data_IF_500261273141
#
_entry.id   IF_500261273141
#
_cell.length_a   1.000
_cell.length_b   1.000
_cell.length_c   1.000
_cell.angle_alpha   90.00
_cell.angle_beta   90.00
_cell.angle_gamma   90.00
#
_symmetry.space_group_name_H-M   'P 1'
#
loop_
_entity.id
_entity.type
_entity.pdbx_description
1 polymer ?
#
# COMPACT_ATOMS: atom_id res chain seq x y z
N UNK A 1 -3.69 33.62 -49.52
CA UNK A 1 -4.48 32.81 -49.02
C UNK A 1 -3.85 31.60 -48.65
N UNK A 2 -3.11 31.54 -46.96
CA UNK A 2 -2.13 30.11 -46.75
C UNK A 2 -3.15 28.85 -46.07
N UNK A 3 -2.66 27.85 -46.84
CA UNK A 3 -3.68 26.52 -46.56
C UNK A 3 -3.35 26.44 -44.85
N UNK A 4 -4.62 26.19 -43.79
CA UNK A 4 -4.48 25.33 -42.64
C UNK A 4 -4.28 23.53 -42.93
N UNK A 5 -3.24 23.55 -42.08
CA UNK A 5 -3.08 22.39 -41.93
C UNK A 5 -3.91 21.62 -40.88
N UNK A 6 -4.39 20.77 -41.17
CA UNK A 6 -5.35 19.54 -40.14
C UNK A 6 -4.56 19.19 -39.11
N UNK A 7 -5.02 19.03 -37.98
CA UNK A 7 -4.76 18.67 -36.80
C UNK A 7 -4.24 17.31 -36.76
N UNK A 8 -3.47 17.15 -36.17
CA UNK A 8 -2.41 15.67 -35.57
C UNK A 8 -3.53 15.08 -34.82
N UNK A 9 -3.64 14.02 -35.18
CA UNK A 9 -4.78 12.85 -34.82
C UNK A 9 -4.14 12.34 -33.72
N UNK A 10 -4.95 12.90 -32.33
CA UNK A 10 -4.43 12.51 -31.23
C UNK A 10 -5.01 11.04 -30.31
N UNK A 11 -5.54 9.87 -31.75
CA UNK A 11 -5.68 8.67 -31.39
C UNK A 11 -4.47 7.29 -31.24
N UNK A 12 -3.29 7.93 -30.81
CA UNK A 12 -2.16 7.38 -30.69
C UNK A 12 -2.03 6.85 -29.60
N UNK A 13 -2.95 6.44 -28.78
CA UNK A 13 -3.22 5.73 -27.36
C UNK A 13 -3.34 3.91 -27.42
N UNK A 14 -3.70 3.86 -28.79
CA UNK A 14 -4.32 2.17 -28.56
C UNK A 14 -3.29 1.48 -28.97
N UNK A 15 -2.21 1.08 -28.01
CA UNK A 15 -1.34 0.41 -28.04
C UNK A 15 -2.32 -1.33 -27.83
N UNK A 16 -2.05 -1.93 -29.00
CA UNK A 16 -2.63 -3.20 -28.65
C UNK A 16 -1.38 -3.80 -28.17
N UNK A 17 -1.83 -3.81 -26.51
CA UNK A 17 -0.24 -4.78 -26.11
C UNK A 17 -1.73 -6.01 -26.10
N UNK A 18 -0.72 -7.19 -26.17
CA UNK A 18 -1.71 -8.51 -25.84
C UNK A 18 -2.11 -8.57 -24.81
N UNK A 19 -3.00 -9.77 -23.98
CA UNK A 19 -3.63 -10.15 -22.29
C UNK A 19 -2.40 -10.26 -21.95
N UNK A 20 -0.92 -10.79 -22.48
CA UNK A 20 0.19 -11.27 -21.82
C UNK A 20 0.83 -10.85 -20.66
N UNK A 21 0.74 -9.07 -20.60
CA UNK A 21 1.84 -8.31 -19.83
C UNK A 21 1.20 -8.20 -18.45
N UNK A 22 0.69 -9.40 -17.90
CA UNK A 22 1.29 -9.16 -16.49
C UNK A 22 2.24 -9.22 -15.96
N UNK A 23 2.96 -8.11 -15.11
CA UNK A 23 3.78 -7.47 -14.67
C UNK A 23 4.40 -8.97 -13.24
N UNK A 24 6.04 -9.23 -13.46
CA UNK A 24 5.85 -10.03 -12.28
C UNK A 24 6.71 -9.38 -11.13
N UNK A 25 6.07 -9.45 -10.04
CA UNK A 25 7.05 -9.23 -8.82
C UNK A 25 7.32 -10.25 -7.75
N UNK A 26 8.11 -9.83 -7.11
CA UNK A 26 8.63 -11.08 -6.14
C UNK A 26 8.30 -10.83 -4.48
N UNK A 27 7.79 -11.50 -3.68
CA UNK A 27 8.09 -12.03 -2.81
C UNK A 27 9.73 -11.78 -1.83
N UNK A 28 9.73 -10.84 -0.84
CA UNK A 28 11.38 -10.79 -0.54
C UNK A 28 12.03 -11.39 0.23
N UNK A 29 11.07 -11.66 1.35
CA UNK A 29 11.27 -12.69 2.67
C UNK A 29 10.62 -13.30 2.79
N UNK A 30 10.28 -14.14 4.13
CA UNK A 30 9.64 -15.22 4.62
C UNK A 30 9.14 -15.96 3.98
N UNK A 31 8.25 -16.66 4.42
CA UNK A 31 7.53 -17.86 4.19
C UNK A 31 7.56 -18.26 2.54
N UNK A 32 7.29 -17.01 2.20
CA UNK A 32 7.06 -17.19 0.89
C UNK A 32 7.95 -16.13 -0.36
N UNK A 33 9.41 -16.01 0.47
CA UNK A 33 10.24 -15.82 -0.31
C UNK A 33 11.01 -15.95 -1.18
N UNK A 34 11.14 -15.30 -2.62
CA UNK A 34 11.46 -15.30 -3.78
C UNK A 34 10.05 -15.86 -4.64
N UNK A 35 8.93 -16.23 -4.40
CA UNK A 35 7.95 -16.43 -4.67
C UNK A 35 7.30 -15.31 -6.22
N UNK A 36 7.16 -15.84 -6.82
CA UNK A 36 6.55 -14.38 -8.39
C UNK A 36 5.09 -14.17 -8.09
N UNK A 37 4.47 -12.83 -7.93
CA UNK A 37 3.30 -12.72 -7.36
C UNK A 37 2.94 -11.64 -8.81
N UNK A 38 1.85 -11.65 -9.56
CA UNK A 38 1.56 -11.08 -10.94
C UNK A 38 0.81 -9.22 -10.38
N UNK A 39 1.08 -8.77 -11.06
CA UNK A 39 0.17 -7.47 -11.24
C UNK A 39 0.19 -7.14 -12.57
N UNK A 40 -1.21 -5.65 -12.70
CA UNK A 40 -1.27 -5.74 -14.24
C UNK A 40 -0.69 -4.50 -14.90
N UNK A 41 0.48 -4.34 -14.64
CA UNK A 41 1.80 -3.83 -15.63
C UNK A 41 1.24 -2.48 -15.57
N UNK A 42 -0.28 -1.62 -15.34
CA UNK A 42 -0.94 -0.65 -15.51
C UNK A 42 -0.01 0.41 -14.88
N UNK A 43 0.35 1.64 -15.51
CA UNK A 43 0.96 2.44 -14.97
C UNK A 43 0.42 3.10 -13.81
N UNK A 44 -0.72 3.08 -13.54
CA UNK A 44 -1.39 3.97 -12.89
C UNK A 44 -1.30 3.19 -11.24
N UNK A 45 -1.04 1.66 -11.60
CA UNK A 45 -0.39 0.92 -10.15
C UNK A 45 1.11 0.57 -10.13
N UNK A 46 1.72 1.70 -9.74
CA UNK A 46 2.97 1.54 -10.24
C UNK A 46 3.64 0.79 -8.74
N UNK A 47 4.14 -0.22 -9.04
CA UNK A 47 4.33 -0.99 -7.64
C UNK A 47 5.78 -0.13 -6.86
N UNK A 48 5.45 -0.49 -5.61
CA UNK A 48 6.91 0.06 -4.55
C UNK A 48 8.30 -1.13 -4.83
N UNK A 49 9.11 -0.50 -5.75
CA UNK A 49 10.72 -1.03 -5.63
C UNK A 49 11.32 -2.25 -4.77
N UNK A 50 11.48 -3.10 -5.27
CA UNK A 50 12.29 -4.66 -4.05
C UNK A 50 13.11 -3.53 -3.18
N UNK A 51 13.69 -3.14 -3.56
CA UNK A 51 14.68 -2.49 -2.51
C UNK A 51 13.88 -1.54 -1.89
N UNK A 52 13.08 -0.77 -1.72
CA UNK A 52 12.28 0.17 -0.80
C UNK A 52 11.35 -0.88 -0.17
N UNK A 53 10.48 -1.89 -0.47
CA UNK A 53 10.05 -2.86 0.32
C UNK A 53 11.03 -3.88 1.26
N UNK A 54 12.05 -4.05 0.68
CA UNK A 54 12.85 -4.76 1.83
C UNK A 54 13.17 -3.69 2.54
N UNK A 55 14.02 -2.02 2.46
CA UNK A 55 14.08 -1.41 3.34
C UNK A 55 12.90 -1.55 3.88
N UNK A 56 11.98 -1.46 4.23
CA UNK A 56 10.60 -1.29 4.94
C UNK A 56 10.72 -2.35 5.91
N UNK A 57 10.51 -3.52 5.21
CA UNK A 57 10.64 -4.84 6.40
C UNK A 57 11.55 -4.85 7.47
N UNK A 58 13.09 -4.56 7.12
CA UNK A 58 14.24 -4.51 7.28
C UNK A 58 14.40 -3.32 8.63
N UNK A 59 13.05 -2.22 8.65
CA UNK A 59 13.31 -1.08 9.21
C UNK A 59 11.79 -2.07 10.73
N UNK A 60 10.95 -2.21 10.07
CA UNK A 60 10.05 -3.05 10.73
C UNK A 60 10.20 -4.42 11.64
N UNK A 61 11.52 -5.45 10.94
CA UNK A 61 12.29 -5.69 11.55
C UNK A 61 11.32 -6.97 11.90
N UNK A 62 11.68 -7.62 13.69
CA UNK A 62 10.74 -8.96 14.16
C UNK A 62 9.52 -8.35 14.49
N UNK A 63 9.31 -7.17 14.03
CA UNK A 63 7.63 -6.62 14.88
C UNK A 63 6.57 -7.24 13.90
N UNK A 64 6.48 -7.44 12.52
CA UNK A 64 5.60 -7.73 11.76
C UNK A 64 4.96 -9.79 12.52
N UNK A 65 5.39 -10.54 12.86
CA UNK A 65 4.50 -11.68 13.20
C UNK A 65 3.73 -11.25 14.33
N UNK A 66 2.53 -11.53 14.40
CA UNK A 66 1.84 -11.93 15.08
C UNK A 66 0.80 -10.79 14.88
N UNK A 67 1.22 -9.68 13.77
CA UNK A 67 0.31 -8.81 13.84
C UNK A 67 -1.00 -8.64 12.65
N UNK A 68 -1.83 -7.39 13.14
CA UNK A 68 -2.79 -7.65 12.11
C UNK A 68 -2.33 -6.61 10.70
N UNK A 69 -2.52 -7.35 9.29
CA UNK A 69 -2.30 -5.81 8.57
C UNK A 69 -3.07 -5.37 7.62
N UNK A 70 -2.89 -3.63 7.77
CA UNK A 70 -3.51 -3.06 7.21
C UNK A 70 -2.97 -2.43 5.97
N UNK A 71 -3.32 -2.75 4.06
CA UNK A 71 -2.51 -2.44 3.27
C UNK A 71 -3.25 -1.63 2.69
N UNK A 72 -3.15 -0.41 3.02
CA UNK A 72 -4.48 0.67 3.02
C UNK A 72 -4.62 1.53 1.33
N UNK A 73 -3.92 1.07 1.16
CA UNK A 73 -3.30 1.50 -0.45
C UNK A 73 -3.02 0.34 -1.43
N UNK A 74 -3.39 -0.68 -1.52
CA UNK A 74 -2.80 -2.27 -1.80
C UNK A 74 -2.07 -2.41 -2.50
N UNK A 75 -2.62 -1.60 -4.17
CA UNK A 75 -2.14 -1.54 -5.54
C UNK A 75 -1.70 -2.64 -5.69
N UNK A 76 -0.49 -3.27 -5.87
CA UNK A 76 -0.26 -4.62 -6.49
C UNK A 76 -0.10 -6.04 -5.01
N UNK A 77 -0.79 -5.27 -3.56
CA UNK A 77 -0.61 -6.15 -2.86
C UNK A 77 0.49 -6.45 -2.14
N UNK A 78 1.69 -6.06 -2.64
CA UNK A 78 2.97 -6.59 -2.36
C UNK A 78 3.86 -6.17 -0.89
N UNK A 79 2.93 -5.10 -0.36
CA UNK A 79 3.34 -4.55 0.86
C UNK A 79 2.35 -5.75 1.93
N UNK A 80 1.34 -5.85 1.49
CA UNK A 80 0.71 -6.73 2.95
C UNK A 80 0.94 -8.01 2.31
N UNK A 81 1.17 -8.79 1.29
CA UNK A 81 1.62 -10.04 0.85
C UNK A 81 3.03 -10.40 1.40
N UNK A 82 4.18 -9.39 1.11
CA UNK A 82 5.15 -9.71 2.16
C UNK A 82 4.93 -9.70 3.65
N UNK A 83 4.39 -8.77 4.47
CA UNK A 83 4.04 -8.98 5.80
C UNK A 83 3.13 -10.39 6.10
N UNK A 84 2.70 -11.19 5.43
CA UNK A 84 2.12 -11.99 5.51
C UNK A 84 2.77 -13.33 5.48
N UNK A 85 4.24 -12.86 4.45
CA UNK A 85 5.28 -14.22 4.59
C UNK A 85 5.70 -13.94 5.84
N UNK A 86 6.17 -12.69 6.14
CA UNK A 86 6.87 -12.64 7.50
C UNK A 86 6.43 -12.81 8.77
N UNK A 87 5.43 -13.36 8.46
CA UNK A 87 4.53 -14.04 9.81
C UNK A 87 3.02 -13.25 10.30
N UNK A 88 2.92 -12.36 9.47
CA UNK A 88 1.81 -11.42 9.75
C UNK A 88 0.18 -12.38 9.57
N UNK A 89 -0.65 -12.48 11.04
CA UNK A 89 -2.03 -13.29 11.02
C UNK A 89 -2.70 -13.05 10.22
N UNK A 90 -3.21 -12.04 9.10
CA UNK A 90 -4.27 -11.48 8.53
C UNK A 90 -3.77 -10.14 8.40
N UNK A 91 -4.38 -9.92 6.83
CA UNK A 91 -4.23 -8.61 5.94
C UNK A 91 -5.70 -8.73 5.46
N UNK A 92 -5.92 -7.33 5.46
CA UNK A 92 -6.69 -6.26 4.68
C UNK A 92 -6.13 -5.87 3.82
N UNK A 93 -6.31 -5.96 2.31
CA UNK A 93 -5.92 -5.44 1.11
C UNK A 93 -7.10 -4.47 1.25
N UNK A 94 -6.80 -3.03 1.08
CA UNK A 94 -8.02 -1.61 0.38
C UNK A 94 -7.79 -1.66 -0.75
N UNK A 95 -8.24 -1.56 -2.18
CA UNK A 95 -7.81 -1.02 -3.35
C UNK A 95 -8.99 -0.78 -4.36
N UNK A 96 -9.08 0.53 -4.92
CA UNK A 96 -10.31 0.68 -5.38
C UNK A 96 -10.38 0.24 -7.11
N UNK A 97 -9.50 -0.16 -7.72
CA UNK A 97 -9.13 -0.15 -9.03
C UNK A 97 -9.21 -1.87 -9.34
N UNK A 98 -10.99 -2.23 -9.69
CA UNK A 98 -11.02 -3.70 -9.73
C UNK A 98 -10.24 -5.12 -10.49
N UNK A 99 -9.83 -4.18 -11.48
CA UNK A 99 -8.43 -5.09 -12.10
C UNK A 99 -7.27 -5.55 -11.64
N UNK A 100 -6.97 -4.97 -10.47
CA UNK A 100 -5.87 -4.70 -9.43
C UNK A 100 -6.32 -5.90 -8.38
N UNK A 101 -7.59 -5.08 -7.73
CA UNK A 101 -8.28 -6.36 -7.11
C UNK A 101 -8.38 -7.45 -7.09
N UNK A 102 -8.72 -7.91 -8.24
CA UNK A 102 -8.82 -8.85 -9.16
C UNK A 102 -7.07 -9.49 -8.44
N UNK A 103 -6.15 -9.39 -9.54
CA UNK A 103 -4.60 -9.92 -9.45
C UNK A 103 -4.22 -10.29 -8.06
N UNK A 104 -5.04 -8.87 -7.23
CA UNK A 104 -4.65 -9.16 -5.65
C UNK A 104 -5.51 -10.85 -5.08
N UNK A 105 -6.39 -11.14 -5.45
CA UNK A 105 -7.26 -12.07 -4.98
C UNK A 105 -6.42 -13.30 -5.89
N UNK A 106 -6.13 -13.30 -7.06
CA UNK A 106 -5.43 -14.72 -7.37
C UNK A 106 -4.30 -14.64 -7.02
N UNK A 107 -3.49 -13.65 -6.62
CA UNK A 107 -2.14 -13.99 -5.88
C UNK A 107 -1.77 -14.05 -4.35
N UNK A 108 -2.90 -13.95 -3.79
CA UNK A 108 -3.68 -14.73 -2.48
C UNK A 108 -3.88 -16.31 -2.72
N UNK A 109 -4.87 -16.41 -3.49
CA UNK A 109 -5.14 -18.04 -3.95
C UNK A 109 -3.80 -19.03 -4.20
N UNK A 110 -2.76 -18.00 -4.87
CA UNK A 110 -1.81 -19.08 -5.77
C UNK A 110 -0.77 -19.10 -4.79
N UNK A 111 -0.59 -17.94 -3.96
CA UNK A 111 0.30 -18.54 -2.63
C UNK A 111 -0.06 -19.01 -1.58
N UNK A 112 -0.94 -19.28 -1.07
CA UNK A 112 -2.05 -20.24 0.27
C UNK A 112 -3.16 -19.36 -0.03
N UNK A 113 -3.99 -20.60 -0.33
CA UNK A 113 -5.33 -20.72 -0.56
C UNK A 113 -6.10 -20.36 0.71
N UNK A 114 -5.08 -21.08 1.94
CA UNK A 114 -5.95 -20.92 3.34
C UNK A 114 -5.47 -19.53 4.16
N UNK A 115 -4.58 -18.35 2.97
CA UNK A 115 -4.45 -17.25 3.55
C UNK A 115 -5.22 -16.33 4.27
N UNK A 116 -4.97 -15.98 5.52
CA UNK A 116 -6.16 -15.23 6.26
C UNK A 116 -6.10 -13.57 5.49
N UNK A 117 -6.92 -13.45 4.75
CA UNK A 117 -6.68 -11.89 3.76
C UNK A 117 -8.08 -11.33 3.76
N UNK A 118 -8.54 -10.30 3.73
CA UNK A 118 -9.48 -10.22 3.06
C UNK A 118 -9.27 -8.86 2.03
N UNK A 119 -9.56 -8.65 1.03
CA UNK A 119 -9.49 -8.42 -0.29
C UNK A 119 -10.72 -6.92 -0.69
N UNK A 120 -10.60 -5.94 -0.60
CA UNK A 120 -11.78 -5.14 -0.18
C UNK A 120 -11.65 -4.16 -1.56
N UNK A 121 -12.79 -4.21 -2.40
CA UNK A 121 -12.64 -2.96 -3.74
C UNK A 121 -13.34 -2.01 -3.36
N UNK A 122 -12.69 -0.82 -2.75
CA UNK A 122 -12.88 0.45 -2.55
C UNK A 122 -12.26 1.23 -2.01
N UNK A 123 -12.11 2.26 -2.12
CA UNK A 123 -11.74 4.09 -2.18
C UNK A 123 -11.66 3.63 -0.25
N UNK A 124 -9.91 4.03 -0.60
CA UNK A 124 -9.54 3.60 0.72
C UNK A 124 -9.77 4.87 2.27
N UNK A 125 -9.81 5.98 1.65
CA UNK A 125 -10.89 6.82 2.49
C UNK A 125 -12.78 6.62 2.84
N UNK A 126 -12.76 6.12 2.09
CA UNK A 126 -14.33 5.48 2.37
C UNK A 126 -14.51 4.11 3.37
N UNK A 127 -13.19 3.34 2.95
CA UNK A 127 -13.34 2.10 4.06
C UNK A 127 -12.20 2.24 5.18
N UNK A 128 -11.51 3.70 5.22
CA UNK A 128 -10.90 3.76 6.53
C UNK A 128 -12.09 4.28 7.92
N UNK A 129 -12.86 5.07 7.11
CA UNK A 129 -14.11 6.07 7.56
C UNK A 129 -14.75 5.26 7.95
N UNK A 130 -15.38 4.20 7.41
CA UNK A 130 -16.36 2.83 7.88
C UNK A 130 -15.84 2.01 8.96
N UNK A 131 -14.26 1.79 8.87
CA UNK A 131 -13.26 0.71 9.76
C UNK A 131 -13.70 1.37 10.85
N UNK A 132 -13.28 2.70 10.87
CA UNK A 132 -12.94 3.46 12.22
C UNK A 132 -14.51 3.79 13.44
N UNK A 133 -15.17 3.95 12.12
CA UNK A 133 -17.04 4.22 12.56
C UNK A 133 -17.42 3.02 14.11
N UNK A 134 -16.96 1.62 13.80
CA UNK A 134 -17.13 0.57 14.73
C UNK A 134 -15.98 -0.23 14.87
N UNK A 135 -15.27 0.37 16.30
CA UNK A 135 -14.51 -0.10 16.96
C UNK A 135 -14.86 -1.62 17.95
N UNK A 136 -16.13 -1.69 17.62
CA UNK A 136 -16.69 -3.01 18.24
C UNK A 136 -15.99 -4.39 17.45
N UNK A 137 -15.78 -3.89 16.03
CA UNK A 137 -15.63 -5.00 14.89
C UNK A 137 -13.55 -4.75 14.86
N UNK A 138 -12.85 -4.02 15.58
CA UNK A 138 -11.50 -3.93 15.56
C UNK A 138 -10.61 -5.02 15.58
N UNK A 139 -9.47 -5.68 15.35
CA UNK A 139 -9.23 -6.41 15.73
C UNK A 139 -7.99 -6.41 17.23
N UNK A 140 -8.25 -6.80 18.06
CA UNK A 140 -7.29 -6.66 19.45
C UNK A 140 -5.95 -6.86 19.03
N UNK A 141 -5.38 -7.51 18.90
CA UNK A 141 -4.25 -8.01 18.24
C UNK A 141 -3.20 -6.45 17.52
N UNK A 142 -2.18 -6.44 17.75
CA UNK A 142 -1.28 -5.20 17.54
C UNK A 142 -1.34 -5.00 15.76
N UNK A 143 -1.44 -4.08 15.41
CA UNK A 143 -1.35 -3.64 13.73
C UNK A 143 -0.18 -2.84 13.22
N UNK A 144 -0.09 -3.65 12.23
CA UNK A 144 0.91 -3.12 11.47
C UNK A 144 0.48 -2.09 10.01
N UNK A 145 -0.09 -0.95 10.13
CA UNK A 145 -0.79 -0.39 8.99
C UNK A 145 0.18 0.37 7.84
N UNK A 146 -0.26 0.11 6.77
CA UNK A 146 0.39 0.81 5.47
C UNK A 146 -0.37 1.84 4.79
N UNK A 147 -0.03 3.36 5.11
CA UNK A 147 -0.25 4.23 4.36
C UNK A 147 0.93 4.35 3.06
N UNK A 148 0.45 3.40 1.69
CA UNK A 148 1.62 4.02 0.81
C UNK A 148 0.68 4.46 0.17
N UNK A 149 0.19 6.11 -0.55
CA UNK A 149 -0.70 6.13 -1.22
C UNK A 149 0.04 6.89 -2.63
N UNK A 150 -0.53 6.73 -3.70
CA UNK A 150 -0.09 7.53 -4.77
C UNK A 150 0.76 9.01 -4.50
N UNK A 151 1.66 9.66 -4.52
CA UNK A 151 2.11 10.50 -3.94
C UNK A 151 1.22 11.91 -4.28
N UNK A 152 0.57 11.91 -5.52
CA UNK A 152 -0.66 12.66 -5.44
C UNK A 152 -1.60 12.92 -4.86
N UNK A 153 -1.75 12.29 -4.12
CA UNK A 153 -2.57 12.50 -2.63
C UNK A 153 -2.18 13.31 -1.62
N UNK A 154 -0.15 13.27 -1.11
CA UNK A 154 0.13 14.21 -0.87
C UNK A 154 -0.17 15.77 -0.78
N UNK A 155 -0.83 16.11 -1.95
CA UNK A 155 -1.07 17.37 -2.67
C UNK A 155 -2.10 17.42 -2.84
N UNK A 156 -3.29 16.53 -3.08
CA UNK A 156 -4.65 16.74 -3.33
C UNK A 156 -5.81 16.64 -2.37
N UNK A 157 -5.26 15.93 -1.51
CA UNK A 157 -6.25 15.19 -0.39
C UNK A 157 -5.10 14.98 0.84
N UNK A 158 -3.92 15.89 1.51
CA UNK A 158 -2.88 15.71 2.14
C UNK A 158 -4.16 16.00 3.69
N UNK A 159 -4.77 16.90 3.99
CA UNK A 159 -5.10 16.81 5.28
C UNK A 159 -6.43 15.61 5.75
N UNK A 160 -6.85 15.14 4.80
CA UNK A 160 -7.71 14.14 5.06
C UNK A 160 -6.76 12.83 4.75
N UNK A 161 -5.73 12.87 4.23
CA UNK A 161 -4.47 11.47 4.76
C UNK A 161 -4.16 11.99 6.02
N UNK A 162 -3.44 12.49 6.59
CA UNK A 162 -3.38 13.04 7.94
C UNK A 162 -4.48 12.79 9.27
N UNK A 163 -4.98 13.09 8.90
CA UNK A 163 -6.42 12.82 9.53
C UNK A 163 -6.42 11.09 9.69
N UNK A 164 -6.46 10.65 8.97
CA UNK A 164 -6.48 9.27 9.37
C UNK A 164 -5.46 8.66 9.43
N UNK A 165 -3.97 9.02 9.14
CA UNK A 165 -2.98 8.81 10.01
C UNK A 165 -2.99 8.59 11.36
N UNK A 166 -3.76 9.70 11.78
CA UNK A 166 -4.26 9.97 13.43
C UNK A 166 -4.68 9.50 14.05
N UNK A 167 -5.78 9.14 13.36
CA UNK A 167 -7.19 7.71 13.82
C UNK A 167 -6.67 7.10 13.60
N UNK A 168 -6.06 6.32 12.51
CA UNK A 168 -5.02 5.23 12.58
C UNK A 168 -4.08 4.67 14.24
N UNK A 169 -3.30 5.60 14.30
CA UNK A 169 -2.62 5.79 15.10
C UNK A 169 -3.44 6.02 16.67
N UNK A 170 -4.22 6.82 16.88
CA UNK A 170 -5.23 6.57 18.36
C UNK A 170 -5.91 5.27 18.50
N UNK A 171 -6.36 4.45 17.49
CA UNK A 171 -6.59 3.39 17.60
C UNK A 171 -6.18 2.35 17.03
N UNK A 172 -5.05 2.17 17.11
CA UNK A 172 -4.62 0.70 17.03
C UNK A 172 -3.83 0.47 18.45
N UNK A 173 -4.33 -0.71 18.94
CA UNK A 173 -3.45 -1.34 20.46
C UNK A 173 -2.01 -0.95 20.34
N UNK A 174 -1.83 -0.92 22.09
CA UNK A 174 -0.34 -0.79 21.81
C UNK A 174 0.17 -1.86 21.17
N UNK A 175 2.06 -1.40 21.34
CA UNK A 175 2.87 -2.38 20.03
C UNK A 175 2.22 -2.60 18.64
N UNK A 176 1.14 -1.56 18.05
CA UNK A 176 1.19 -1.23 16.87
C UNK A 176 2.28 -0.55 16.10
N UNK A 177 2.34 -0.70 14.79
CA UNK A 177 3.33 0.09 13.52
C UNK A 177 2.38 0.89 12.29
N UNK A 178 2.65 2.12 12.22
CA UNK A 178 2.07 2.83 11.58
C UNK A 178 3.24 3.10 10.16
N UNK A 179 3.17 2.80 9.15
CA UNK A 179 4.18 3.04 7.90
C UNK A 179 3.87 4.18 6.83
N UNK A 180 4.29 5.14 6.98
CA UNK A 180 4.08 5.61 5.91
C UNK A 180 5.08 6.28 5.22
N UNK A 181 4.90 5.89 3.59
CA UNK A 181 5.92 5.57 2.34
C UNK A 181 4.90 7.16 1.62
N UNK A 182 5.94 7.89 1.44
CA UNK A 182 6.06 9.51 0.85
C UNK A 182 7.06 9.41 -0.23
N UNK A 183 6.95 10.57 -0.70
CA UNK A 183 8.57 11.36 -1.39
C UNK A 183 8.16 12.74 -1.12
N UNK A 184 9.12 13.75 -1.26
CA UNK A 184 9.20 15.25 -1.25
C UNK A 184 8.06 16.07 -1.26
N UNK A 185 7.09 15.53 -1.39
CA UNK A 185 5.53 16.51 -1.48
C UNK A 185 4.81 16.24 -0.20
N UNK A 186 5.54 15.48 1.23
CA UNK A 186 4.73 15.58 2.36
C UNK A 186 6.01 15.91 2.98
N UNK A 187 5.51 17.27 3.64
CA UNK A 187 6.62 17.61 4.85
C UNK A 187 6.31 16.42 5.51
N UNK A 188 7.17 16.20 6.16
CA UNK A 188 7.39 14.88 7.42
C UNK A 188 6.87 15.91 9.00
N UNK A 189 7.21 16.91 8.80
CA UNK A 189 6.93 17.59 9.70
C UNK A 189 5.58 17.93 10.19
N UNK A 190 4.52 17.83 9.06
CA UNK A 190 3.49 17.87 9.34
C UNK A 190 2.28 16.34 9.67
N UNK A 191 3.77 15.09 9.89
CA UNK A 191 3.05 14.04 10.28
C UNK A 191 2.46 14.21 11.92
N UNK A 192 0.75 13.97 12.35
CA UNK A 192 0.98 13.69 13.77
C UNK A 192 2.13 13.44 14.43
N UNK A 193 1.92 14.16 15.87
CA UNK A 193 3.54 14.10 17.18
C UNK A 193 4.55 13.72 15.76
N UNK A 194 5.18 14.50 14.86
CA UNK A 194 6.38 14.15 13.83
C UNK A 194 7.09 14.07 14.60
N UNK A 195 7.85 14.37 15.96
CA UNK A 195 9.07 13.91 17.36
C UNK A 195 9.18 12.12 16.77
N UNK A 196 7.86 11.55 16.90
CA UNK A 196 7.53 9.99 17.75
C UNK A 196 7.76 9.30 16.17
N UNK A 197 8.34 10.17 15.07
CA UNK A 197 8.41 9.12 13.87
C UNK A 197 9.90 9.08 13.20
N UNK A 198 10.32 7.52 13.44
CA UNK A 198 11.47 7.21 12.90
C UNK A 198 11.46 7.60 11.07
N UNK A 199 11.95 8.78 10.85
CA UNK A 199 11.91 8.95 9.54
C UNK A 199 13.59 8.51 8.64
N UNK A 200 13.61 7.67 7.65
CA UNK A 200 14.27 7.10 6.30
C UNK A 200 14.07 7.79 5.05
N UNK A 201 15.26 8.30 4.27
CA UNK A 201 15.12 8.62 2.62
C UNK A 201 15.97 7.71 2.55
N UNK A 202 15.05 6.86 1.50
CA UNK A 202 14.99 6.15 0.06
C UNK A 202 14.93 7.16 -1.35
N UNK A 203 15.62 8.05 -1.74
CA UNK A 203 15.47 8.64 -3.02
C UNK A 203 15.11 8.29 -3.96
N UNK A 204 13.59 8.45 -4.18
CA UNK A 204 12.54 9.76 -4.27
C UNK A 204 11.98 9.30 -2.96
N UNK A 205 11.76 8.31 -2.57
CA UNK A 205 10.84 7.81 -1.15
C UNK A 205 11.55 8.40 -0.04
N UNK A 206 10.38 8.45 1.04
CA UNK A 206 10.54 8.91 2.35
C UNK A 206 9.56 7.93 2.87
N UNK A 207 10.08 6.54 4.44
CA UNK A 207 9.59 5.56 4.42
C UNK A 207 9.44 6.68 6.55
N UNK A 208 8.56 7.15 6.63
CA UNK A 208 8.14 7.17 8.24
C UNK A 208 7.38 6.17 8.99
N UNK A 209 7.94 5.55 10.07
CA UNK A 209 7.44 5.23 11.00
C UNK A 209 6.98 5.37 11.98
N UNK A 210 5.72 5.35 12.85
CA UNK A 210 5.65 5.19 14.33
C UNK A 210 5.59 4.02 14.97
N UNK A 211 5.64 3.65 15.90
CA UNK A 211 5.68 2.78 16.83
C UNK A 211 4.93 3.24 18.11
N UNK A 212 3.88 2.47 18.17
CA UNK A 212 3.06 2.28 19.51
C UNK A 212 3.70 1.55 20.69
N UNK A 213 3.59 2.05 22.06
CA UNK A 213 4.25 1.79 23.08
C UNK A 213 3.18 1.57 24.26
#
# INVERSE_FOLDING_TARGET
MPRFKKGRDLNHWKTNRPDSDVGKLRIVGGVYGGRQIGYSGDPVTRPMKDDIREAVFNLVGGWTPGKIVFDLFAGTGAMGLEAISRGATKCFFVERHFPTVKIIRENVQTLDPDMNASVDASDSFFWCRKFLKDPASWPTEPWLVFFCPPYGLYVKSKDELLELIEKFKDAAPDESLIVVESDKRLDVSSLPDHESWEVRTYSPAVVSIFKKF
#
